data_IF_590538421885
#
_entry.id   IF_590538421885
#
_cell.length_a   1.000
_cell.length_b   1.000
_cell.length_c   1.000
_cell.angle_alpha   90.00
_cell.angle_beta   90.00
_cell.angle_gamma   90.00
#
_symmetry.space_group_name_H-M   'P 1'
#
loop_
_entity.id
_entity.type
_entity.pdbx_description
1 polymer ?
#
# COMPACT_ATOMS: atom_id res chain seq x y z
N UNK A 1 5.39 2.04 -29.15
CA UNK A 1 4.88 0.96 -27.90
C UNK A 1 3.22 1.55 -27.99
N UNK A 2 2.57 0.78 -29.09
CA UNK A 2 0.86 0.93 -28.83
C UNK A 2 0.63 0.22 -27.51
N UNK A 3 -0.04 1.06 -26.45
CA UNK A 3 -0.19 0.54 -25.60
C UNK A 3 -2.49 -0.37 -25.75
N UNK A 4 -1.90 -0.97 -25.93
CA UNK A 4 -3.22 -1.92 -25.69
C UNK A 4 -4.48 -1.54 -24.66
N UNK A 5 -5.37 -1.75 -25.02
CA UNK A 5 -6.81 -1.45 -23.65
C UNK A 5 -6.33 -1.99 -22.77
N UNK A 6 -5.70 -3.41 -22.51
CA UNK A 6 -5.44 -4.20 -21.60
C UNK A 6 -4.01 -3.66 -20.60
N UNK A 7 -3.20 -3.16 -21.45
CA UNK A 7 -1.92 -2.48 -20.96
C UNK A 7 -2.28 -1.10 -19.69
N UNK A 8 -3.19 -0.29 -20.63
CA UNK A 8 -3.81 0.58 -20.29
C UNK A 8 -4.63 0.40 -18.92
N UNK A 9 -5.60 -0.34 -18.84
CA UNK A 9 -6.09 -1.20 -17.46
C UNK A 9 -5.26 -1.32 -16.61
N UNK A 10 -4.39 -2.40 -16.57
CA UNK A 10 -3.57 -2.75 -15.73
C UNK A 10 -2.55 -1.81 -15.25
N UNK A 11 -1.88 -0.69 -16.03
CA UNK A 11 -1.30 0.23 -15.19
C UNK A 11 -2.46 1.73 -14.45
N UNK A 12 -3.57 1.72 -14.73
CA UNK A 12 -4.61 2.69 -13.66
C UNK A 12 -4.34 1.99 -12.18
N UNK A 13 -4.90 -0.07 -12.67
CA UNK A 13 -4.91 -0.89 -11.41
C UNK A 13 -3.64 -0.69 -10.30
N UNK A 14 -2.28 -0.48 -10.91
CA UNK A 14 -1.48 -0.35 -10.43
C UNK A 14 -0.95 0.80 -9.90
N UNK A 15 -1.48 2.11 -10.48
CA UNK A 15 -1.23 3.44 -9.93
C UNK A 15 -2.02 3.19 -8.35
N UNK A 16 -3.57 3.14 -8.66
CA UNK A 16 -4.42 2.69 -7.71
C UNK A 16 -4.15 1.80 -6.41
N UNK A 17 -3.54 1.01 -6.34
CA UNK A 17 -2.92 -0.11 -5.39
C UNK A 17 -1.76 0.68 -4.96
N UNK A 18 -1.23 1.14 -5.38
CA UNK A 18 0.28 2.06 -5.10
C UNK A 18 -0.25 3.41 -4.13
N UNK A 19 -1.61 3.92 -4.51
CA UNK A 19 -1.22 5.05 -3.69
C UNK A 19 -2.45 4.70 -2.42
N UNK A 20 -3.09 3.43 -2.70
CA UNK A 20 -4.14 2.96 -0.97
C UNK A 20 -3.61 2.78 0.01
N UNK A 21 -2.43 2.32 -0.19
CA UNK A 21 -2.07 1.67 0.99
C UNK A 21 -1.22 3.07 2.05
N UNK A 22 -0.39 3.88 1.31
CA UNK A 22 0.51 5.24 2.26
C UNK A 22 -0.91 5.70 2.53
N UNK A 23 -2.10 6.20 1.67
CA UNK A 23 -3.35 6.94 2.29
C UNK A 23 -3.85 5.86 3.68
N UNK A 24 -4.14 4.77 3.66
CA UNK A 24 -4.58 4.77 4.54
C UNK A 24 -3.68 4.44 5.98
N UNK A 25 -2.36 4.16 5.30
CA UNK A 25 -1.46 3.98 6.83
C UNK A 25 -1.28 5.93 6.94
N UNK A 26 -1.45 6.96 6.40
CA UNK A 26 -1.53 8.25 6.83
C UNK A 26 -2.88 8.56 7.87
N UNK A 27 -3.82 8.18 7.01
CA UNK A 27 -4.87 8.60 7.84
C UNK A 27 -5.34 7.47 9.13
N UNK A 28 -5.05 6.44 9.43
CA UNK A 28 -4.83 5.67 10.33
C UNK A 28 -3.31 6.06 11.50
N UNK A 29 -2.42 6.61 10.77
CA UNK A 29 -1.27 7.15 12.00
C UNK A 29 -1.83 8.80 12.20
N UNK A 30 -2.63 9.34 11.58
CA UNK A 30 -2.86 10.79 12.11
C UNK A 30 -4.00 10.62 13.26
N UNK A 31 -5.25 9.43 13.07
CA UNK A 31 -6.18 9.28 14.57
C UNK A 31 -5.21 8.59 15.14
N UNK A 32 -4.37 7.85 15.65
CA UNK A 32 -4.09 6.97 16.39
C UNK A 32 -2.59 7.94 17.16
N UNK A 33 -3.05 9.54 17.10
CA UNK A 33 -1.82 10.46 17.77
C UNK A 33 -2.01 10.49 19.36
N UNK A 34 -3.95 10.12 19.59
CA UNK A 34 -4.01 9.89 20.95
C UNK A 34 -4.36 8.57 21.52
N UNK A 35 -3.24 8.55 22.75
CA UNK A 35 -4.02 6.57 23.22
C UNK A 35 -5.65 6.66 23.87
N UNK A 36 -6.06 5.52 23.81
CA UNK A 36 -7.48 4.94 24.04
C UNK A 36 -8.04 6.06 25.07
N UNK A 37 -7.26 5.62 26.72
CA UNK A 37 -7.73 6.86 27.58
C UNK A 37 -7.29 8.45 27.40
N UNK A 38 -6.83 8.25 26.63
CA UNK A 38 -6.87 10.10 26.32
C UNK A 38 -5.36 10.49 27.01
N UNK A 39 -4.56 10.14 28.00
CA UNK A 39 -4.06 10.97 28.90
C UNK A 39 -2.60 10.66 28.39
N UNK A 40 -1.76 9.70 27.36
CA UNK A 40 -0.43 10.05 26.49
C UNK A 40 -0.39 10.50 25.29
N UNK A 41 -0.08 10.95 24.44
CA UNK A 41 0.76 10.94 22.98
C UNK A 41 1.28 10.06 22.52
N UNK A 42 1.29 9.30 21.69
CA UNK A 42 1.90 7.94 21.23
C UNK A 42 3.01 8.05 20.76
N UNK A 43 4.40 7.48 20.94
CA UNK A 43 5.52 8.04 20.04
C UNK A 43 5.02 7.66 18.48
N UNK A 44 5.38 8.31 17.52
CA UNK A 44 5.80 8.51 16.55
C UNK A 44 5.65 6.48 15.66
N UNK A 45 6.67 5.83 16.71
CA UNK A 45 7.11 4.50 16.14
C UNK A 45 5.68 3.48 17.06
N UNK A 46 5.37 4.22 18.06
CA UNK A 46 4.20 2.94 18.53
C UNK A 46 2.79 3.23 17.35
N UNK A 47 2.73 4.46 16.84
CA UNK A 47 1.61 5.36 16.02
C UNK A 47 1.99 4.36 14.78
N UNK A 48 3.42 4.84 14.00
CA UNK A 48 3.77 4.02 12.63
C UNK A 48 3.75 2.78 13.04
N UNK A 49 4.22 1.69 14.00
CA UNK A 49 3.88 0.08 13.93
C UNK A 49 2.32 -0.19 13.95
N UNK A 50 1.19 0.63 15.13
CA UNK A 50 -0.10 0.26 15.40
C UNK A 50 -0.94 0.08 13.58
N UNK A 51 -0.54 1.40 13.11
CA UNK A 51 -0.84 1.69 11.78
C UNK A 51 -0.68 0.48 10.52
N UNK A 52 0.97 0.18 10.74
CA UNK A 52 1.30 -0.55 9.96
C UNK A 52 0.36 -1.96 9.79
N UNK A 53 0.41 -2.55 11.32
CA UNK A 53 0.24 -3.61 11.66
C UNK A 53 -1.91 -3.60 11.54
N UNK A 54 -2.57 -2.71 11.51
CA UNK A 54 -3.67 -2.11 11.52
C UNK A 54 -3.74 -2.49 9.78
N UNK A 55 -2.97 -1.80 8.85
CA UNK A 55 -2.98 -2.02 7.41
C UNK A 55 -2.66 -3.11 6.50
N UNK A 56 -1.22 -3.36 7.22
CA UNK A 56 -0.56 -4.23 6.03
C UNK A 56 -0.74 -5.87 6.38
N UNK A 57 -1.69 -6.40 6.93
CA UNK A 57 -2.34 -7.36 6.71
C UNK A 57 -3.72 -7.28 5.80
N UNK A 58 -4.38 -6.48 6.04
CA UNK A 58 -5.86 -6.53 4.89
C UNK A 58 -5.20 -5.74 3.51
N UNK A 59 -3.70 -5.39 3.23
CA UNK A 59 -3.56 -4.92 2.05
C UNK A 59 -3.18 -6.28 1.55
N UNK A 60 -2.45 -6.88 1.91
CA UNK A 60 -1.95 -8.26 1.53
C UNK A 60 -3.52 -9.38 1.38
N UNK A 61 -4.10 -9.53 2.00
CA UNK A 61 -5.51 -10.19 2.08
C UNK A 61 -5.92 -9.53 1.16
N UNK A 62 -6.32 -8.22 0.63
CA UNK A 62 -7.07 -7.66 -0.93
C UNK A 62 -6.54 -7.95 -2.24
N UNK A 63 -4.73 -7.44 -2.22
CA UNK A 63 -4.39 -7.91 -3.48
C UNK A 63 -4.39 -9.67 -3.83
N UNK A 64 -4.07 -10.45 -3.10
CA UNK A 64 -4.55 -11.78 -2.83
C UNK A 64 -5.42 -12.37 -3.35
N UNK A 65 -6.71 -11.80 -2.89
CA UNK A 65 -8.33 -12.07 -3.12
C UNK A 65 -8.56 -11.59 -4.97
N UNK A 66 -7.43 -10.21 -5.19
CA UNK A 66 -7.67 -9.65 -6.67
C UNK A 66 -7.33 -10.69 -7.15
N UNK A 67 -6.49 -11.19 -6.99
CA UNK A 67 -5.00 -12.18 -7.95
C UNK A 67 -5.92 -13.57 -7.80
N UNK A 68 -6.48 -13.59 -6.89
CA UNK A 68 -7.44 -15.37 -6.88
C UNK A 68 -8.81 -15.09 -8.05
N UNK A 69 -8.99 -14.03 -7.87
CA UNK A 69 -10.30 -13.49 -8.72
C UNK A 69 -9.95 -13.51 -10.32
N UNK A 70 -8.48 -12.52 -10.47
CA UNK A 70 -8.46 -12.53 -11.83
C UNK A 70 -8.14 -13.68 -12.68
N UNK A 71 -7.56 -14.93 -11.73
CA UNK A 71 -6.74 -15.81 -12.09
C UNK A 71 -8.14 -16.52 -12.57
N UNK A 72 -9.62 -16.59 -12.30
CA UNK A 72 -10.43 -17.21 -12.79
C UNK A 72 -10.34 -17.26 -14.30
N UNK A 73 -10.45 -15.87 -15.18
CA UNK A 73 -9.75 -15.70 -16.38
C UNK A 73 -9.53 -16.61 -17.23
N UNK A 74 -8.66 -17.20 -16.77
CA UNK A 74 -7.70 -18.48 -17.25
C UNK A 74 -8.67 -19.35 -17.50
N UNK A 75 -9.64 -19.53 -17.52
CA UNK A 75 -10.47 -20.84 -17.63
C UNK A 75 -11.01 -20.41 -19.32
N UNK A 76 -10.75 -19.46 -19.67
CA UNK A 76 -11.27 -18.68 -21.63
C UNK A 76 -10.30 -18.93 -21.58
N UNK A 77 -10.19 -19.48 -23.54
CA UNK A 77 -9.24 -19.43 -24.03
C UNK A 77 -8.80 -18.62 -25.07
N UNK A 78 -8.83 -17.07 -23.93
CA UNK A 78 -8.66 -16.44 -25.42
C UNK A 78 -7.55 -15.68 -25.02
N UNK A 79 -6.38 -15.44 -26.21
CA UNK A 79 -5.06 -15.02 -26.04
C UNK A 79 -4.78 -13.36 -24.75
N UNK A 80 -6.08 -12.85 -25.23
CA UNK A 80 -5.54 -11.39 -24.80
C UNK A 80 -6.11 -11.86 -22.91
N UNK A 81 -7.30 -12.34 -23.06
CA UNK A 81 -7.23 -12.50 -21.30
C UNK A 81 -6.26 -13.22 -20.75
N UNK A 82 -5.38 -14.37 -21.32
CA UNK A 82 -4.13 -15.45 -20.58
C UNK A 82 -2.84 -14.00 -20.40
N UNK A 83 -2.97 -13.37 -21.36
CA UNK A 83 -1.77 -12.14 -21.37
C UNK A 83 -2.43 -11.14 -20.26
N UNK A 84 -3.86 -10.78 -19.98
CA UNK A 84 -4.07 -9.38 -18.77
C UNK A 84 -4.19 -10.55 -17.34
N UNK A 85 -4.01 -11.46 -17.15
CA UNK A 85 -4.12 -12.58 -15.80
C UNK A 85 -2.89 -12.53 -15.58
N UNK A 86 -1.76 -12.71 -16.46
CA UNK A 86 -0.22 -12.83 -16.24
C UNK A 86 0.32 -10.98 -15.61
N UNK A 87 0.24 -10.09 -16.49
CA UNK A 87 0.27 -9.20 -16.45
C UNK A 87 -0.62 -8.77 -14.97
N UNK A 88 -1.64 -8.90 -14.85
CA UNK A 88 -2.28 -8.08 -13.64
C UNK A 88 -2.15 -9.00 -12.12
N UNK A 89 -1.16 -10.16 -12.25
CA UNK A 89 -0.57 -10.93 -11.18
C UNK A 89 0.57 -10.41 -10.66
N UNK A 90 1.09 -10.05 -11.53
CA UNK A 90 2.62 -9.95 -11.73
C UNK A 90 2.17 -8.08 -11.10
N UNK A 91 1.99 -7.40 -11.46
CA UNK A 91 2.10 -5.90 -11.61
C UNK A 91 1.37 -5.72 -10.11
N UNK A 92 -0.15 -6.50 -9.45
CA UNK A 92 -0.41 -6.32 -7.73
C UNK A 92 0.56 -6.72 -7.16
N UNK A 93 0.94 -7.90 -7.36
CA UNK A 93 2.39 -8.44 -6.52
C UNK A 93 3.12 -7.28 -6.08
N UNK A 94 4.07 -7.07 -7.74
CA UNK A 94 5.13 -5.61 -7.26
C UNK A 94 5.07 -4.64 -6.60
N UNK A 95 3.39 -4.37 -6.84
CA UNK A 95 3.05 -3.06 -6.48
C UNK A 95 2.45 -3.25 -4.74
N UNK A 96 1.97 -4.67 -4.06
CA UNK A 96 1.99 -4.85 -2.94
C UNK A 96 2.98 -4.37 -2.20
N UNK A 97 4.33 -5.73 -3.11
CA UNK A 97 5.47 -5.39 -2.51
C UNK A 97 6.60 -4.36 -2.32
N UNK A 98 6.73 -3.42 -3.16
CA UNK A 98 6.81 -2.24 -3.24
C UNK A 98 6.36 -1.10 -2.42
N UNK A 99 4.97 -0.98 -2.11
CA UNK A 99 4.30 -0.67 -1.03
C UNK A 99 4.55 -0.69 0.07
N UNK A 100 4.81 -2.04 0.35
CA UNK A 100 4.80 -2.19 1.78
C UNK A 100 6.52 -2.16 2.01
N UNK A 101 7.31 -2.03 0.89
CA UNK A 101 8.46 -1.37 1.83
C UNK A 101 8.80 0.31 1.39
N UNK A 102 8.16 0.88 0.88
CA UNK A 102 8.28 2.04 1.16
C UNK A 102 7.78 2.43 2.32
N UNK A 103 6.76 1.78 3.04
CA UNK A 103 6.68 1.94 4.37
C UNK A 103 7.61 2.02 5.71
N UNK A 104 8.45 0.81 5.50
CA UNK A 104 9.96 1.39 6.21
C UNK A 104 10.81 2.44 6.28
N UNK A 105 10.48 3.07 4.77
CA UNK A 105 11.49 4.01 4.13
C UNK A 105 10.44 5.73 4.71
N UNK A 106 8.97 5.31 5.16
CA UNK A 106 8.47 6.46 5.57
C UNK A 106 8.45 6.69 6.94
N UNK A 107 9.05 5.22 7.73
CA UNK A 107 9.34 5.55 8.75
C UNK A 107 10.23 6.14 9.53
N UNK A 108 11.37 6.01 8.33
CA UNK A 108 12.96 7.08 8.61
C UNK A 108 12.84 7.97 8.33
N UNK A 109 12.00 8.53 7.64
CA UNK A 109 11.67 10.20 6.77
C UNK A 109 10.91 10.66 8.27
N UNK A 110 9.65 10.29 8.67
CA UNK A 110 9.15 10.21 9.40
C UNK A 110 10.29 10.98 11.42
N UNK A 111 10.26 10.05 11.35
CA UNK A 111 11.21 10.06 12.49
C UNK A 111 12.80 11.00 12.14
N UNK A 112 13.30 11.47 11.09
CA UNK A 112 13.55 12.04 10.52
C UNK A 112 13.59 13.92 10.68
N UNK A 113 12.20 13.91 10.55
CA UNK A 113 11.05 14.89 10.16
C UNK A 113 11.39 15.67 11.78
N UNK A 114 10.81 14.67 12.58
CA UNK A 114 10.46 15.08 14.01
C UNK A 114 11.77 15.65 14.72
N UNK A 115 12.62 14.76 14.54
CA UNK A 115 14.18 15.68 15.46
C UNK A 115 14.61 16.63 14.55
N UNK A 116 14.28 17.07 13.03
CA UNK A 116 14.57 18.53 12.62
C UNK A 116 13.46 19.30 13.29
N UNK A 117 12.16 19.00 13.57
CA UNK A 117 11.06 20.20 14.18
C UNK A 117 11.73 20.22 15.66
N UNK A 118 12.16 19.54 16.58
CA UNK A 118 12.12 19.61 17.90
C UNK A 118 13.69 20.44 17.61
N UNK A 119 14.72 19.98 16.75
CA UNK A 119 16.05 21.14 16.80
C UNK A 119 15.46 22.23 16.02
N UNK A 120 14.56 22.72 15.55
CA UNK A 120 14.10 24.11 15.29
C UNK A 120 13.19 25.02 16.02
N UNK A 121 12.05 24.32 16.66
CA UNK A 121 11.61 24.93 17.50
C UNK A 121 11.62 24.55 19.21
N UNK A 122 12.40 23.96 19.69
CA UNK A 122 13.14 24.05 20.96
C UNK A 122 14.51 25.14 21.02
#
# INVERSE_FOLDING_TARGET
>A
MTIDPVVMAAVIISMGFSVDIPAHVSYHFHIAKWTEDGQRQRTIEERIRMSFASVGFPAVQASTCTNICILCLLVVPVYPAQVFVRILCTCITLCTIHSLCLLPALFNLLGTLEAFLSSKFA
#
